data_IF_681719973848
#
_entry.id   IF_681719973848
#
_cell.length_a   1.000
_cell.length_b   1.000
_cell.length_c   1.000
_cell.angle_alpha   90.00
_cell.angle_beta   90.00
_cell.angle_gamma   90.00
#
_symmetry.space_group_name_H-M   'P 1'
#
loop_
_entity.id
_entity.type
_entity.pdbx_description
1 polymer ?
#
# COMPACT_ATOMS: atom_id res chain seq x y z
N UNK A 1 -1.85 10.97 -25.46
CA UNK A 1 -1.42 10.75 -24.22
C UNK A 1 -0.10 10.60 -24.13
N UNK A 2 0.93 11.54 -25.34
CA UNK A 2 2.26 11.66 -25.07
C UNK A 2 2.84 12.98 -23.94
N UNK A 3 2.09 13.57 -23.47
CA UNK A 3 2.34 14.82 -22.86
C UNK A 3 1.69 14.28 -21.16
N UNK A 4 1.36 13.78 -20.73
CA UNK A 4 0.74 13.96 -19.52
C UNK A 4 2.12 13.47 -18.66
N UNK A 5 2.65 13.83 -17.20
CA UNK A 5 3.20 13.36 -16.55
C UNK A 5 2.78 12.85 -15.47
N UNK A 6 2.94 11.99 -15.15
CA UNK A 6 1.91 10.91 -13.96
C UNK A 6 2.68 10.95 -12.84
N UNK A 7 2.61 11.35 -11.63
CA UNK A 7 3.33 11.28 -10.39
C UNK A 7 2.31 11.36 -9.32
N UNK A 8 1.39 10.37 -9.81
CA UNK A 8 0.82 9.73 -8.79
C UNK A 8 0.83 8.15 -8.19
N UNK A 9 1.83 7.90 -8.89
CA UNK A 9 1.11 6.13 -8.51
C UNK A 9 1.28 5.75 -7.06
N UNK A 10 1.43 6.58 -5.81
CA UNK A 10 0.97 5.92 -4.60
C UNK A 10 -0.67 5.86 -4.63
N UNK A 11 -1.49 6.36 -5.47
CA UNK A 11 -2.64 6.42 -5.87
C UNK A 11 -3.43 5.07 -6.76
N UNK A 12 -2.56 4.68 -7.37
CA UNK A 12 -2.43 3.68 -8.63
C UNK A 12 -1.50 3.79 -9.55
N UNK A 13 -0.42 2.61 -9.88
CA UNK A 13 0.17 2.85 -10.88
C UNK A 13 -0.66 3.14 -12.39
N UNK A 14 0.18 3.96 -13.08
CA UNK A 14 -0.21 4.45 -14.30
C UNK A 14 0.83 4.80 -15.10
N UNK A 15 0.93 4.29 -16.82
CA UNK A 15 0.49 3.30 -17.20
C UNK A 15 0.77 1.54 -16.40
N UNK A 16 -0.02 0.34 -16.78
CA UNK A 16 0.71 -0.76 -16.67
C UNK A 16 1.40 -0.81 -17.78
N UNK A 17 2.24 -2.28 -17.49
CA UNK A 17 3.00 -2.76 -18.61
C UNK A 17 1.98 -3.30 -19.67
N UNK A 18 2.64 -3.09 -20.80
CA UNK A 18 1.84 -3.79 -22.10
C UNK A 18 1.75 -5.40 -21.94
N UNK A 19 2.86 -6.00 -21.45
CA UNK A 19 2.71 -7.25 -21.36
C UNK A 19 1.46 -7.46 -20.18
N UNK A 20 0.96 -6.86 -19.20
CA UNK A 20 -0.28 -6.97 -18.36
C UNK A 20 -1.02 -6.97 -19.27
N UNK A 21 -1.40 -5.64 -20.27
CA UNK A 21 -2.69 -5.51 -20.73
C UNK A 21 -3.14 -6.25 -21.32
N UNK A 22 -1.95 -6.62 -22.28
CA UNK A 22 -1.73 -7.98 -23.28
C UNK A 22 -2.39 -9.66 -22.96
N UNK A 23 -1.56 -9.88 -21.48
CA UNK A 23 -1.80 -10.88 -21.00
C UNK A 23 -3.13 -11.28 -20.48
N UNK A 24 -3.87 -10.36 -20.06
CA UNK A 24 -5.16 -9.70 -19.25
C UNK A 24 -6.32 -9.96 -20.03
N UNK A 25 -6.00 -9.44 -21.76
CA UNK A 25 -6.97 -9.46 -23.01
C UNK A 25 -7.13 -10.79 -23.73
N UNK A 26 -5.85 -11.71 -23.80
CA UNK A 26 -5.53 -12.83 -24.46
C UNK A 26 -6.24 -14.06 -23.32
N UNK A 27 -6.22 -13.91 -22.10
CA UNK A 27 -6.15 -14.71 -21.03
C UNK A 27 -8.10 -14.77 -20.96
N UNK A 28 -8.89 -13.61 -21.32
CA UNK A 28 -9.85 -13.24 -20.86
C UNK A 28 -10.65 -14.06 -22.28
N UNK A 29 -9.53 -13.58 -23.19
CA UNK A 29 -10.43 -14.31 -24.91
C UNK A 29 -10.66 -15.83 -24.63
N UNK A 30 -9.32 -16.23 -24.13
CA UNK A 30 -9.29 -17.76 -24.32
C UNK A 30 -10.12 -18.36 -23.32
N UNK A 31 -9.72 -18.01 -21.45
CA UNK A 31 -10.00 -18.72 -20.52
C UNK A 31 -10.98 -17.82 -19.70
N UNK A 32 -11.38 -17.30 -20.36
CA UNK A 32 -12.34 -16.16 -19.16
C UNK A 32 -13.73 -17.22 -18.84
N UNK A 33 -13.38 -18.67 -17.77
CA UNK A 33 -14.23 -18.78 -17.27
C UNK A 33 -14.49 -18.66 -16.23
N UNK A 34 -15.57 -19.53 -15.20
CA UNK A 34 -15.00 -19.72 -13.41
C UNK A 34 -14.21 -20.67 -13.07
N UNK A 35 -13.24 -20.47 -12.65
CA UNK A 35 -12.28 -22.01 -12.45
C UNK A 35 -12.92 -22.51 -11.27
N UNK A 36 -12.65 -23.69 -11.65
CA UNK A 36 -12.58 -24.93 -10.53
C UNK A 36 -13.68 -25.57 -11.27
N UNK A 37 -13.84 -26.65 -10.97
CA UNK A 37 -14.95 -28.04 -10.71
C UNK A 37 -16.05 -28.19 -11.57
N UNK A 38 -15.77 -26.96 -12.73
CA UNK A 38 -16.43 -28.15 -13.93
C UNK A 38 -15.38 -28.43 -14.69
N UNK A 39 -15.61 -30.00 -15.26
CA UNK A 39 -14.46 -31.01 -15.39
C UNK A 39 -14.43 -30.77 -16.97
N UNK A 40 -14.40 -29.57 -17.20
CA UNK A 40 -13.34 -29.41 -18.70
C UNK A 40 -12.61 -28.57 -18.68
N UNK A 41 -11.24 -28.52 -19.73
CA UNK A 41 -10.36 -27.94 -19.58
C UNK A 41 -10.09 -26.44 -19.43
N UNK A 42 -11.13 -25.73 -19.48
CA UNK A 42 -10.81 -24.11 -19.93
C UNK A 42 -10.95 -23.85 -18.13
N UNK A 43 -11.82 -24.51 -17.23
CA UNK A 43 -11.99 -24.33 -16.19
C UNK A 43 -11.15 -24.91 -15.08
N UNK A 44 -10.24 -25.61 -15.59
CA UNK A 44 -8.88 -26.20 -15.18
C UNK A 44 -7.78 -25.73 -15.51
N UNK A 45 -7.34 -24.70 -16.64
CA UNK A 45 -6.90 -23.84 -17.09
C UNK A 45 -6.91 -22.25 -16.03
N UNK A 46 -7.92 -21.75 -16.11
CA UNK A 46 -8.78 -20.63 -14.92
C UNK A 46 -7.97 -21.34 -13.66
N UNK A 47 -8.22 -22.64 -13.34
CA UNK A 47 -7.71 -22.76 -12.16
C UNK A 47 -6.49 -22.97 -11.74
N UNK A 48 -5.71 -23.88 -12.64
CA UNK A 48 -4.57 -23.36 -12.41
C UNK A 48 -3.59 -22.01 -12.09
N UNK A 49 -3.84 -20.70 -13.16
CA UNK A 49 -3.81 -19.39 -13.02
C UNK A 49 -4.18 -18.89 -11.62
N UNK A 50 -4.95 -19.38 -11.02
CA UNK A 50 -5.22 -18.65 -9.91
C UNK A 50 -4.17 -19.44 -8.72
N UNK A 51 -4.37 -20.69 -9.28
CA UNK A 51 -3.34 -21.44 -8.02
C UNK A 51 -1.54 -21.49 -7.78
N UNK A 52 -1.15 -20.65 -9.40
CA UNK A 52 -0.28 -20.62 -9.75
C UNK A 52 -0.07 -18.87 -9.18
N UNK A 53 -0.67 -18.34 -8.84
CA UNK A 53 -0.61 -16.58 -8.76
C UNK A 53 -0.80 -16.81 -6.97
N UNK A 54 -1.43 -17.87 -6.63
CA UNK A 54 -1.21 -17.90 -5.07
C UNK A 54 -0.11 -18.22 -4.60
N UNK A 55 0.98 -19.41 -5.13
CA UNK A 55 2.18 -19.63 -4.72
C UNK A 55 3.06 -19.27 -5.14
N UNK A 56 2.96 -18.16 -6.25
CA UNK A 56 3.92 -17.03 -6.51
C UNK A 56 3.72 -16.07 -5.68
N UNK A 57 2.75 -15.65 -5.27
CA UNK A 57 2.81 -14.63 -4.35
C UNK A 57 3.18 -15.10 -2.66
N UNK A 58 3.54 -16.87 -2.11
CA UNK A 58 3.33 -16.83 -1.14
C UNK A 58 5.04 -16.64 -1.37
N UNK A 59 5.80 -17.17 -2.51
CA UNK A 59 7.16 -17.21 -2.37
C UNK A 59 7.72 -15.93 -2.35
N UNK A 60 6.71 -14.65 -2.91
CA UNK A 60 7.36 -13.21 -3.67
C UNK A 60 7.36 -12.84 -2.54
N UNK A 61 6.48 -13.22 -1.24
CA UNK A 61 6.29 -12.21 0.08
C UNK A 61 7.18 -13.16 1.54
N UNK A 62 7.72 -14.21 1.15
CA UNK A 62 8.16 -15.51 2.29
C UNK A 62 7.27 -15.91 2.90
N UNK A 63 6.63 -16.09 2.60
CA UNK A 63 5.24 -17.16 3.19
C UNK A 63 5.62 -18.12 3.22
N UNK A 64 4.57 -19.13 3.98
CA UNK A 64 4.61 -20.70 4.13
C UNK A 64 4.50 -21.24 2.89
N UNK A 65 5.32 -21.91 2.06
CA UNK A 65 5.21 -22.36 1.05
C UNK A 65 4.90 -23.71 0.76
N UNK A 66 4.24 -24.56 2.02
CA UNK A 66 3.86 -25.64 2.09
C UNK A 66 2.33 -24.99 2.33
N UNK A 67 2.30 -24.12 2.29
CA UNK A 67 0.47 -23.39 3.09
C UNK A 67 0.35 -22.57 2.01
N UNK A 68 0.64 -22.55 0.43
CA UNK A 68 -0.10 -21.49 -0.34
C UNK A 68 -1.65 -20.94 -0.21
N UNK A 69 -2.09 -21.91 -0.22
CA UNK A 69 -3.53 -21.76 0.54
C UNK A 69 -3.88 -20.37 1.52
N UNK A 70 -2.65 -20.28 2.15
CA UNK A 70 -2.90 -19.17 3.23
C UNK A 70 -2.35 -17.96 2.35
N UNK A 71 -2.30 -17.85 1.65
CA UNK A 71 -2.61 -16.56 0.17
C UNK A 71 -3.93 -16.12 -0.18
N UNK A 72 -4.72 -15.81 0.73
CA UNK A 72 -6.13 -15.32 0.10
C UNK A 72 -6.36 -13.95 -1.02
N UNK A 73 -7.05 -14.10 -1.73
CA UNK A 73 -7.57 -13.24 -2.41
C UNK A 73 -8.84 -12.28 -2.14
N UNK A 74 -8.50 -11.24 -2.29
CA UNK A 74 -9.53 -10.04 -1.63
C UNK A 74 -9.66 -8.81 -2.77
N UNK A 75 -10.42 -7.77 -2.83
CA UNK A 75 -10.58 -7.05 -3.10
C UNK A 75 -9.97 -5.54 -3.36
N UNK A 76 -9.05 -5.66 -2.51
CA UNK A 76 -7.68 -4.58 -2.05
C UNK A 76 -7.37 -4.87 -0.87
N UNK A 77 -6.21 -3.73 -0.54
CA UNK A 77 -5.49 -3.88 0.86
C UNK A 77 -6.89 -3.62 2.04
N UNK A 78 -7.50 -2.82 1.45
CA UNK A 78 -9.07 -2.37 2.53
C UNK A 78 -9.54 -3.24 2.87
N UNK A 79 -10.23 -4.12 1.82
CA UNK A 79 -10.76 -5.16 1.87
C UNK A 79 -9.90 -6.32 3.29
N UNK A 80 -8.62 -6.72 2.57
CA UNK A 80 -7.93 -7.87 3.46
C UNK A 80 -7.71 -7.10 4.53
N UNK A 81 -7.22 -6.03 5.46
CA UNK A 81 -6.89 -5.28 6.59
C UNK A 81 -8.33 -5.62 7.26
N UNK A 82 -9.61 -5.51 6.81
CA UNK A 82 -10.81 -5.50 7.86
C UNK A 82 -11.28 -6.98 8.06
N UNK A 83 -10.66 -7.51 6.69
CA UNK A 83 -10.77 -9.42 7.44
C UNK A 83 -10.01 -9.56 8.25
N UNK A 84 -8.66 -8.99 8.47
CA UNK A 84 -7.65 -9.35 9.73
C UNK A 84 -7.96 -8.60 10.88
N UNK A 85 -8.44 -6.97 10.77
CA UNK A 85 -8.40 -6.59 12.05
C UNK A 85 -10.20 -7.26 12.67
N UNK A 86 -10.64 -7.15 11.80
CA UNK A 86 -12.18 -8.27 12.43
C UNK A 86 -12.21 -9.42 12.75
N UNK A 87 -11.63 -9.96 12.14
CA UNK A 87 -11.19 -11.62 12.15
C UNK A 87 -10.41 -12.02 13.36
N UNK A 88 -9.40 -11.23 13.90
CA UNK A 88 -8.51 -11.83 14.75
C UNK A 88 -9.38 -10.64 16.41
N UNK A 89 -9.78 -9.44 16.08
CA UNK A 89 -10.02 -8.68 17.55
C UNK A 89 -11.04 -8.93 18.15
N UNK A 90 -11.39 -8.96 19.14
CA UNK A 90 -12.45 -9.32 20.38
C UNK A 90 -12.72 -8.55 21.14
N UNK A 91 -14.16 -7.94 21.51
CA UNK A 91 -14.53 -7.47 22.82
C UNK A 91 -13.28 -7.92 23.93
N UNK A 92 -12.35 -6.98 24.66
CA UNK A 92 -11.42 -7.33 25.87
C UNK A 92 -10.18 -6.84 24.60
N UNK A 93 -9.82 -7.40 23.65
CA UNK A 93 -8.85 -7.35 23.35
C UNK A 93 -7.96 -5.74 22.58
N UNK A 94 -6.78 -5.92 22.54
CA UNK A 94 -6.00 -4.49 22.66
C UNK A 94 -5.13 -4.56 21.38
N UNK A 95 -5.22 -3.25 20.74
CA UNK A 95 -4.21 -3.64 19.79
C UNK A 95 -3.39 -2.55 19.43
N UNK A 96 -2.17 -2.48 19.18
CA UNK A 96 -1.03 -1.62 18.97
C UNK A 96 -1.28 -1.37 17.20
N UNK A 97 -1.19 0.01 17.00
CA UNK A 97 -0.59 0.32 15.60
C UNK A 97 -0.04 2.10 15.72
N UNK A 98 0.02 2.59 14.54
CA UNK A 98 0.56 3.92 14.58
C UNK A 98 0.12 5.08 13.55
N UNK A 99 0.66 6.35 14.11
CA UNK A 99 -0.31 7.65 13.51
C UNK A 99 0.92 7.61 11.97
N UNK A 100 1.10 6.54 11.50
CA UNK A 100 1.42 6.40 10.07
C UNK A 100 0.14 5.98 8.96
N UNK A 101 -0.59 5.35 9.86
CA UNK A 101 -1.96 4.22 9.15
C UNK A 101 -2.99 5.06 8.34
N UNK A 102 -2.90 4.46 7.13
CA UNK A 102 -4.15 4.80 6.65
C UNK A 102 -4.96 4.72 6.70
N UNK A 103 -6.41 5.19 6.34
CA UNK A 103 -7.75 5.10 6.93
C UNK A 103 -8.51 3.75 7.41
N UNK A 104 -7.70 2.83 5.62
CA UNK A 104 -8.05 1.19 5.80
C UNK A 104 -7.72 0.52 7.52
N UNK A 105 -6.77 0.91 8.09
CA UNK A 105 -6.38 0.73 9.53
C UNK A 105 -7.19 1.21 10.52
N UNK A 106 -6.75 2.47 10.38
CA UNK A 106 -7.63 3.36 11.51
C UNK A 106 -9.01 3.47 12.19
N UNK A 107 -10.01 3.75 10.36
CA UNK A 107 -11.49 3.49 10.32
C UNK A 107 -11.83 2.01 11.15
N UNK A 108 -11.40 0.66 10.84
CA UNK A 108 -12.02 -0.29 11.79
C UNK A 108 -11.85 -0.18 13.02
N UNK A 109 -10.46 -0.49 13.09
CA UNK A 109 -9.72 0.05 14.90
C UNK A 109 -11.01 0.47 15.29
N UNK A 110 -11.16 2.39 14.94
CA UNK A 110 -12.28 3.28 15.63
C UNK A 110 -13.28 2.34 15.86
N UNK A 111 -14.08 1.95 15.06
CA UNK A 111 -14.83 0.92 15.31
C UNK A 111 -15.23 -0.28 15.86
N UNK A 112 -14.56 -0.69 16.17
CA UNK A 112 -13.89 -1.62 16.85
C UNK A 112 -13.71 -1.19 18.32
N UNK A 113 -12.96 0.20 18.64
CA UNK A 113 -13.39 0.93 20.09
C UNK A 113 -14.36 1.19 20.25
N UNK A 114 -15.33 2.37 19.56
CA UNK A 114 -16.28 2.73 19.64
C UNK A 114 -17.38 1.70 20.02
N UNK A 115 -17.42 0.41 19.43
CA UNK A 115 -18.86 -0.22 19.53
C UNK A 115 -18.35 -2.01 20.04
N UNK A 116 -17.08 -2.16 19.42
CA UNK A 116 -16.83 -3.47 19.74
C UNK A 116 -16.26 -3.97 20.95
N UNK A 117 -15.71 -2.83 21.81
CA UNK A 117 -15.45 -3.20 23.22
C UNK A 117 -13.73 -3.34 23.12
N UNK A 118 -13.25 -3.38 21.86
CA UNK A 118 -11.83 -3.12 22.13
C UNK A 118 -10.98 -2.16 22.53
N UNK A 119 -9.69 -1.93 22.72
CA UNK A 119 -8.74 -0.85 23.43
C UNK A 119 -7.88 -0.57 22.04
N UNK A 120 -7.13 0.18 22.00
CA UNK A 120 -5.66 0.85 20.85
C UNK A 120 -5.66 1.54 21.44
N UNK A 121 -3.81 1.29 20.65
CA UNK A 121 -3.08 2.51 21.13
C UNK A 121 -2.51 2.86 20.00
N UNK A 122 -2.08 4.32 19.78
CA UNK A 122 -1.38 4.67 18.37
C UNK A 122 -0.33 4.71 18.52
N UNK A 123 0.73 4.91 18.26
CA UNK A 123 1.98 5.02 18.64
C UNK A 123 2.62 6.07 17.61
N UNK A 124 2.94 7.28 18.00
CA UNK A 124 3.47 8.18 17.33
C UNK A 124 4.98 8.09 16.30
N UNK A 125 5.21 8.30 15.51
CA UNK A 125 6.39 8.69 14.97
C UNK A 125 7.53 10.10 15.17
N UNK A 126 8.62 9.76 15.01
CA UNK A 126 9.92 11.17 14.94
C UNK A 126 9.68 11.75 13.69
N UNK A 127 10.64 12.80 14.18
CA UNK A 127 10.97 14.17 13.28
C UNK A 127 11.34 13.48 11.69
N UNK A 128 12.01 12.39 11.62
CA UNK A 128 12.25 12.00 10.01
C UNK A 128 11.27 11.09 9.97
N UNK A 129 9.65 11.11 10.09
CA UNK A 129 8.80 10.11 9.67
C UNK A 129 9.09 8.40 10.26
N UNK A 130 9.82 8.07 11.39
CA UNK A 130 9.88 7.10 11.49
C UNK A 130 9.10 6.55 12.90
N UNK A 131 8.66 5.50 13.47
CA UNK A 131 8.54 4.70 14.96
C UNK A 131 9.37 4.28 15.36
N UNK A 132 9.36 4.74 16.34
CA UNK A 132 10.42 3.92 17.10
C UNK A 132 10.08 2.15 17.70
N UNK A 133 10.83 1.07 17.46
CA UNK A 133 10.55 -0.08 17.79
C UNK A 133 10.42 -0.08 19.75
N UNK A 134 11.07 0.75 20.03
CA UNK A 134 10.79 0.37 21.34
C UNK A 134 9.62 1.11 22.22
N UNK A 135 8.99 2.20 20.96
CA UNK A 135 7.79 2.45 21.91
C UNK A 135 6.75 1.81 21.48
N UNK A 136 7.03 0.64 20.52
CA UNK A 136 5.78 -0.50 20.22
C UNK A 136 5.41 -1.59 21.27
N UNK A 137 7.04 -1.72 21.92
CA UNK A 137 7.06 -2.89 23.06
C UNK A 137 7.38 -2.11 24.00
N UNK A 138 6.86 -1.12 24.49
CA UNK A 138 6.27 -0.24 25.89
C UNK A 138 4.80 -0.18 25.55
N UNK A 139 4.24 0.05 24.18
CA UNK A 139 2.72 0.05 24.28
C UNK A 139 2.07 -1.40 24.28
N UNK A 140 3.20 -2.61 24.06
CA UNK A 140 2.64 -3.93 24.09
C UNK A 140 1.92 -4.61 26.02
N UNK A 141 0.21 -4.41 26.22
CA UNK A 141 0.28 -4.92 27.45
C UNK A 141 -0.55 -6.62 27.50
N UNK A 142 -0.91 -6.73 28.61
CA UNK A 142 -0.80 -8.48 29.00
C UNK A 142 -2.23 -8.86 27.86
N UNK A 143 -3.40 -8.25 27.01
CA UNK A 143 -4.54 -7.99 26.59
C UNK A 143 -3.95 -7.96 25.07
N UNK A 144 -2.78 -7.75 24.67
CA UNK A 144 -2.54 -7.00 22.95
C UNK A 144 -2.62 -8.23 22.23
N UNK A 145 -3.50 -8.59 21.40
CA UNK A 145 -3.44 -9.28 20.49
C UNK A 145 -3.26 -9.13 18.90
N UNK A 146 -2.54 -7.68 18.93
CA UNK A 146 -2.02 -7.31 17.49
C UNK A 146 -1.39 -6.35 17.73
N UNK A 147 -0.62 -6.41 16.60
CA UNK A 147 0.32 -4.98 16.03
C UNK A 147 0.48 -5.00 14.98
N UNK A 148 -0.34 -3.86 14.35
CA UNK A 148 -0.47 -3.81 13.14
C UNK A 148 0.08 -2.49 12.71
N UNK A 149 1.00 -2.52 11.43
CA UNK A 149 2.01 -1.61 10.94
C UNK A 149 2.17 -1.39 9.29
N UNK A 150 2.08 0.00 9.16
CA UNK A 150 1.87 0.57 7.94
C UNK A 150 3.56 0.53 7.54
N UNK A 151 3.73 -0.23 6.56
CA UNK A 151 5.28 -0.82 6.01
C UNK A 151 6.15 0.59 5.42
N UNK A 152 4.98 0.94 4.69
CA UNK A 152 5.70 2.55 3.84
C UNK A 152 4.50 3.48 3.88
N UNK A 153 4.96 4.60 4.06
CA UNK A 153 4.27 5.61 4.24
C UNK A 153 3.02 5.93 2.87
N UNK A 154 2.53 6.04 2.76
CA UNK A 154 1.59 6.54 1.56
C UNK A 154 2.08 8.36 1.40
N UNK A 155 2.13 9.27 2.58
CA UNK A 155 2.13 10.58 2.55
C UNK A 155 3.61 10.95 2.19
N UNK A 156 4.79 10.21 3.57
CA UNK A 156 5.89 10.98 3.95
C UNK A 156 7.21 9.84 3.47
N UNK A 157 6.65 8.97 2.37
CA UNK A 157 7.68 7.69 1.92
C UNK A 157 8.19 6.94 2.95
N UNK A 158 8.48 7.09 4.09
CA UNK A 158 9.54 6.38 4.79
C UNK A 158 9.19 4.87 5.07
N UNK A 159 9.81 4.09 5.39
CA UNK A 159 9.64 2.61 5.57
C UNK A 159 10.29 2.25 6.74
N UNK A 160 9.04 1.81 7.52
CA UNK A 160 9.40 1.14 9.10
C UNK A 160 10.02 0.21 9.06
N UNK A 161 10.52 -0.37 10.51
CA UNK A 161 11.73 -0.67 11.05
C UNK A 161 10.71 -1.88 11.05
N UNK A 162 9.85 -2.92 10.19
CA UNK A 162 9.28 -4.06 10.76
C UNK A 162 10.29 -5.35 10.44
N UNK A 163 11.32 -5.24 10.96
CA UNK A 163 11.95 -6.74 11.17
C UNK A 163 12.21 -6.13 12.49
N UNK A 164 12.69 -5.50 13.41
CA UNK A 164 12.88 -4.98 14.70
C UNK A 164 11.53 -5.15 15.81
N UNK A 165 10.52 -4.40 14.39
CA UNK A 165 8.96 -4.84 15.49
C UNK A 165 8.70 -6.06 15.41
N UNK A 166 8.47 -6.77 14.38
CA UNK A 166 8.61 -8.02 13.99
C UNK A 166 9.27 -9.51 15.11
N UNK A 167 10.31 -9.17 15.89
CA UNK A 167 11.37 -9.24 16.52
C UNK A 167 10.71 -9.31 18.17
N UNK A 168 9.99 -7.91 18.20
CA UNK A 168 9.86 -7.75 19.99
C UNK A 168 8.50 -8.48 19.79
N UNK A 169 7.37 -8.19 18.66
CA UNK A 169 6.10 -9.10 18.67
C UNK A 169 6.03 -10.84 18.76
N UNK A 170 7.23 -11.05 18.33
CA UNK A 170 7.51 -12.83 18.14
C UNK A 170 7.89 -12.83 19.58
N UNK A 171 9.12 -12.37 20.05
CA UNK A 171 9.20 -12.32 21.81
C UNK A 171 7.91 -12.34 22.65
N UNK A 172 7.19 -11.45 22.34
CA UNK A 172 5.79 -11.01 23.69
C UNK A 172 4.85 -11.95 23.11
N UNK A 173 4.83 -13.07 21.97
CA UNK A 173 3.52 -13.90 21.61
C UNK A 173 2.32 -13.05 21.10
N UNK A 174 2.85 -11.89 20.55
CA UNK A 174 1.45 -10.84 19.68
C UNK A 174 1.52 -11.12 18.33
N UNK A 175 0.46 -11.23 17.72
CA UNK A 175 0.26 -11.11 16.42
C UNK A 175 0.85 -10.16 15.59
N UNK A 176 2.00 -10.23 14.40
CA UNK A 176 2.40 -8.74 13.94
C UNK A 176 2.07 -8.71 12.18
N UNK A 177 1.34 -8.10 12.03
CA UNK A 177 1.14 -7.64 10.93
C UNK A 177 1.01 -6.22 10.21
N UNK A 178 1.81 -6.39 8.63
CA UNK A 178 1.72 -5.43 8.12
C UNK A 178 0.62 -4.85 7.17
N UNK A 179 0.31 -3.52 6.64
CA UNK A 179 -0.13 -2.97 5.82
C UNK A 179 1.35 -2.60 4.55
N UNK A 180 1.37 -3.36 3.52
CA UNK A 180 1.95 -3.31 2.91
C UNK A 180 1.89 -2.81 1.19
N UNK A 181 0.84 -2.10 1.29
CA UNK A 181 -0.18 -1.23 -0.10
C UNK A 181 0.94 -0.42 -0.64
N UNK A 182 2.23 0.07 -0.28
CA UNK A 182 2.64 1.21 -0.78
C UNK A 182 3.93 0.26 -1.18
N UNK A 183 4.49 -0.62 -0.76
CA UNK A 183 6.25 -1.73 -0.56
C UNK A 183 6.07 -2.28 -1.01
N UNK A 184 4.80 -3.40 -1.41
CA UNK A 184 4.26 -4.90 -2.00
C UNK A 184 4.96 -4.64 -3.70
N UNK A 185 5.70 -4.85 -4.17
CA UNK A 185 6.23 -4.66 -5.42
C UNK A 185 7.51 -3.71 -5.90
N UNK A 186 7.67 -2.73 -4.41
CA UNK A 186 8.63 -1.62 -4.58
C UNK A 186 9.47 -1.78 -3.70
N UNK A 187 9.87 -2.24 -2.97
CA UNK A 187 10.44 -2.20 -1.51
C UNK A 187 10.44 -3.84 -1.24
N UNK A 188 11.88 -4.41 -0.93
CA UNK A 188 12.17 -6.06 -0.55
C UNK A 188 11.19 -6.22 0.96
N UNK A 189 10.42 -7.50 0.95
CA UNK A 189 9.71 -8.08 1.70
C UNK A 189 10.09 -9.62 1.86
N UNK A 190 10.47 -10.07 3.38
CA UNK A 190 10.78 -11.24 3.52
C UNK A 190 9.79 -11.67 4.89
N UNK A 191 8.70 -12.12 5.29
CA UNK A 191 8.00 -12.52 6.06
C UNK A 191 8.61 -13.00 6.74
N UNK A 192 8.97 -14.24 6.91
CA UNK A 192 9.95 -15.29 7.60
C UNK A 192 11.13 -14.28 8.38
N UNK A 193 11.82 -13.54 7.11
CA UNK A 193 13.22 -13.12 7.75
C UNK A 193 12.54 -12.19 9.52
N UNK A 194 11.48 -11.21 8.50
CA UNK A 194 11.13 -10.08 9.31
C UNK A 194 10.04 -10.39 10.02
N UNK A 195 9.77 -11.55 10.63
CA UNK A 195 8.64 -11.83 11.61
C UNK A 195 7.46 -11.67 11.61
N UNK A 196 7.28 -11.49 9.97
CA UNK A 196 5.80 -10.74 10.01
C UNK A 196 4.71 -12.39 9.74
N UNK A 197 3.52 -12.19 10.71
CA UNK A 197 3.16 -13.08 10.70
C UNK A 197 1.47 -12.98 9.40
N UNK A 198 0.75 -11.54 9.31
CA UNK A 198 0.20 -11.76 8.61
C UNK A 198 0.46 -10.19 7.40
N UNK A 199 0.12 -10.11 5.95
CA UNK A 199 0.87 -9.13 5.39
C UNK A 199 -0.42 -9.12 4.50
N UNK A 200 -0.90 -7.36 4.42
CA UNK A 200 -1.92 -7.17 3.63
C UNK A 200 -1.49 -6.45 2.57
N UNK A 201 -1.96 -6.63 0.70
CA UNK A 201 -1.67 -5.74 0.00
C UNK A 201 -2.54 -5.43 -1.16
N UNK A 202 -2.22 -4.40 -2.03
CA UNK A 202 -3.34 -4.18 -3.25
C UNK A 202 -2.46 -4.25 -4.79
N UNK A 203 -3.79 -4.94 -5.52
CA UNK A 203 -2.59 -5.23 -6.76
C UNK A 203 -2.38 -4.08 -7.49
N UNK A 204 -3.24 -2.99 -7.72
CA UNK A 204 -2.98 -2.13 -8.14
C UNK A 204 -2.44 -0.78 -8.35
N UNK A 205 -1.36 -1.00 -7.21
CA UNK A 205 0.07 -0.29 -7.40
C UNK A 205 1.04 -0.81 -8.26
N UNK A 206 1.92 -0.96 -7.21
CA UNK A 206 3.79 -1.74 -7.54
C UNK A 206 3.62 -3.22 -8.06
N UNK A 207 2.59 -3.59 -7.83
CA UNK A 207 2.00 -5.14 -8.06
C UNK A 207 1.26 -4.96 -9.58
N UNK A 208 1.53 -3.96 -10.10
CA UNK A 208 1.44 -4.18 -11.60
C UNK A 208 -0.19 -4.39 -11.99
N UNK A 209 -0.89 -5.14 -10.85
CA UNK A 209 -1.69 -5.82 -11.23
C UNK A 209 -3.39 -4.63 -11.60
N UNK A 210 -4.25 -5.21 -12.03
CA UNK A 210 -5.98 -4.23 -11.67
C UNK A 210 -6.19 -3.72 -11.01
N UNK A 211 -7.26 -2.95 -11.16
CA UNK A 211 -8.31 -2.30 -9.35
C UNK A 211 -8.81 -3.79 -9.28
N UNK A 212 -9.70 -3.67 -7.85
CA UNK A 212 -10.36 -4.63 -7.89
C UNK A 212 -9.80 -6.36 -7.45
N UNK A 213 -8.44 -6.02 -7.13
CA UNK A 213 -7.55 -7.57 -6.57
C UNK A 213 -6.36 -6.90 -5.54
N UNK A 214 -6.58 -7.57 -4.67
CA UNK A 214 -5.41 -7.80 -3.26
C UNK A 214 -5.47 -9.01 -2.81
N UNK A 215 -4.32 -8.97 -1.78
CA UNK A 215 -4.54 -10.41 -0.61
C UNK A 215 -4.26 -10.04 0.57
N UNK A 216 -4.51 -11.20 1.03
CA UNK A 216 -3.76 -11.07 2.78
C UNK A 216 -3.10 -12.50 2.82
N UNK A 217 -1.96 -12.46 3.17
CA UNK A 217 -1.33 -13.43 3.16
C UNK A 217 -1.02 -14.06 4.77
N UNK A 218 -1.31 -15.09 5.08
CA UNK A 218 -1.31 -15.43 6.93
C UNK A 218 -0.57 -16.77 6.95
N UNK A 219 0.44 -16.42 7.75
CA UNK A 219 1.03 -17.46 8.19
C UNK A 219 0.59 -18.83 9.30
N UNK A 220 0.94 -19.53 8.63
CA UNK A 220 0.11 -20.93 8.96
C UNK A 220 0.01 -21.38 10.56
N UNK A 221 0.34 -20.65 11.78
CA UNK A 221 0.30 -20.83 12.76
C UNK A 221 -0.69 -19.81 13.30
N UNK A 222 -1.27 -18.61 12.26
CA UNK A 222 -2.15 -18.05 12.83
C UNK A 222 -3.15 -17.91 12.09
N UNK A 223 -4.67 -18.39 13.26
CA UNK A 223 -5.98 -18.09 12.75
C UNK A 223 -6.58 -16.87 12.58
N UNK A 224 -7.72 -16.52 11.69
CA UNK A 224 -8.00 -15.19 10.93
C UNK A 224 -9.78 -15.40 11.03
N UNK A 225 -10.65 -15.22 11.87
CA UNK A 225 -11.63 -15.69 11.52
C UNK A 225 -12.55 -15.19 10.51
N UNK A 226 -13.42 -15.82 9.35
CA UNK A 226 -14.08 -15.30 8.82
C UNK A 226 -14.92 -14.45 9.25
N UNK A 227 -15.27 -13.42 8.75
CA UNK A 227 -16.23 -12.17 8.96
C UNK A 227 -17.40 -12.01 7.86
N UNK A 228 -17.26 -12.92 7.02
CA UNK A 228 -18.39 -12.73 5.93
C UNK A 228 -18.46 -14.24 5.71
N UNK A 229 -19.87 -15.10 5.12
CA UNK A 229 -20.17 -16.16 4.73
C UNK A 229 -20.74 -15.92 3.34
N UNK A 230 -20.40 -17.10 2.60
CA UNK A 230 -21.63 -17.24 1.83
C UNK A 230 -21.06 -18.52 0.89
N UNK A 231 -20.93 -18.52 -1.03
CA UNK A 231 -20.90 -19.75 -1.76
C UNK A 231 -19.51 -19.50 -1.94
N UNK A 232 -18.84 -21.04 -1.44
CA UNK A 232 -17.28 -21.03 -2.02
C UNK A 232 -16.88 -22.17 -2.72
N UNK A 233 -18.39 -22.31 -3.30
CA UNK A 233 -18.70 -23.36 -4.70
C UNK A 233 -17.71 -25.17 -3.72
N UNK A 234 -17.47 -25.26 -2.80
CA UNK A 234 -17.31 -26.59 -2.22
C UNK A 234 -17.88 -26.40 -1.11
N UNK A 235 -18.23 -28.21 -1.12
CA UNK A 235 -19.13 -28.68 -0.28
C UNK A 235 -20.58 -28.06 -0.34
N UNK A 236 -21.23 -27.65 -1.03
CA UNK A 236 -22.86 -27.23 -1.16
C UNK A 236 -24.04 -27.11 -0.31
N UNK A 237 -23.87 -29.14 0.17
CA UNK A 237 -24.81 -29.17 0.94
C UNK A 237 -24.42 -29.26 2.25
N UNK A 238 -23.14 -28.75 2.73
CA UNK A 238 -22.67 -28.14 4.26
C UNK A 238 -23.30 -26.58 4.50
N UNK A 239 -24.12 -26.69 5.71
CA UNK A 239 -24.82 -25.26 5.89
C UNK A 239 -24.24 -24.16 6.50
N UNK A 240 -23.20 -24.57 7.09
CA UNK A 240 -22.16 -23.26 7.53
C UNK A 240 -20.86 -22.93 6.34
N UNK A 241 -20.31 -22.23 7.16
CA UNK A 241 -19.07 -21.37 5.95
C UNK A 241 -17.88 -22.08 6.09
N UNK A 242 -16.93 -22.56 5.23
CA UNK A 242 -15.97 -23.61 5.58
C UNK A 242 -14.67 -22.77 6.62
N UNK A 243 -14.26 -23.83 7.37
CA UNK A 243 -12.70 -23.17 8.30
C UNK A 243 -11.48 -23.47 7.22
N UNK A 244 -11.38 -24.00 6.60
CA UNK A 244 -10.68 -24.13 5.57
C UNK A 244 -9.99 -23.32 4.90
N UNK A 245 -8.65 -23.04 4.92
CA UNK A 245 -7.92 -21.78 3.98
C UNK A 245 -8.04 -22.58 2.73
N UNK A 246 -8.09 -21.95 1.17
CA UNK A 246 -8.60 -20.50 1.11
C UNK A 246 -10.32 -19.86 1.86
N UNK A 247 -10.68 -21.09 1.44
CA UNK A 247 -12.42 -20.68 1.72
C UNK A 247 -13.13 -20.18 3.25
N UNK A 248 -11.79 -20.17 3.95
CA UNK A 248 -11.99 -19.51 5.24
C UNK A 248 -12.30 -17.65 5.09
N UNK A 249 -11.63 -16.96 4.26
CA UNK A 249 -11.68 -16.05 3.69
C UNK A 249 -11.85 -15.59 2.27
N UNK A 250 -12.15 -16.62 1.78
CA UNK A 250 -12.49 -16.35 0.25
C UNK A 250 -13.87 -16.55 0.08
N UNK A 251 -14.59 -15.96 -0.72
CA UNK A 251 -16.48 -16.04 -0.65
C UNK A 251 -16.45 -15.34 -1.88
N UNK A 252 -17.46 -16.57 -2.80
CA UNK A 252 -18.56 -16.32 -4.17
C UNK A 252 -17.45 -16.26 -5.17
N UNK A 253 -17.80 -15.80 -6.66
CA UNK A 253 -16.21 -16.32 -7.43
C UNK A 253 -15.01 -15.28 -7.49
N UNK A 254 -14.25 -15.54 -7.43
CA UNK A 254 -12.97 -15.19 -8.06
C UNK A 254 -13.01 -13.89 -8.81
N UNK A 255 -12.33 -12.83 -8.61
CA UNK A 255 -11.67 -12.17 -9.90
C UNK A 255 -10.89 -12.50 -10.13
N UNK A 256 -11.20 -13.45 -10.94
CA UNK A 256 -10.20 -14.27 -12.50
C UNK A 256 -9.29 -13.35 -12.89
N UNK A 257 -9.35 -12.53 -13.39
CA UNK A 257 -8.99 -11.00 -14.11
C UNK A 257 -8.00 -10.45 -13.40
N UNK A 258 -8.65 -10.02 -12.54
CA UNK A 258 -7.53 -9.32 -11.35
C UNK A 258 -6.37 -10.37 -10.98
N UNK A 259 -6.74 -11.50 -10.75
CA UNK A 259 -5.52 -12.53 -9.94
C UNK A 259 -4.29 -12.75 -11.49
N UNK A 260 -5.17 -12.51 -12.64
CA UNK A 260 -4.23 -12.95 -13.79
C UNK A 260 -3.86 -12.03 -13.83
N UNK A 261 -4.03 -10.75 -13.79
CA UNK A 261 -3.34 -9.07 -13.86
C UNK A 261 -1.63 -9.19 -13.06
N UNK A 262 -2.16 -9.93 -11.66
CA UNK A 262 -1.17 -10.20 -10.82
C UNK A 262 -0.19 -11.25 -10.63
N UNK A 263 -0.46 -12.09 -12.06
CA UNK A 263 0.72 -13.10 -12.67
C UNK A 263 1.15 -12.42 -13.46
N UNK A 264 0.42 -11.69 -14.43
CA UNK A 264 1.30 -10.96 -15.30
C UNK A 264 2.40 -9.89 -14.70
N UNK A 265 1.93 -9.02 -13.75
CA UNK A 265 2.09 -7.86 -12.85
C UNK A 265 3.52 -8.63 -12.34
N UNK A 266 3.97 -9.76 -11.48
CA UNK A 266 5.21 -10.85 -11.03
C UNK A 266 6.07 -10.37 -12.02
N UNK A 267 5.63 -11.28 -13.34
CA UNK A 267 6.58 -11.80 -14.27
C UNK A 267 7.16 -10.22 -14.69
N UNK A 268 6.08 -9.23 -14.78
CA UNK A 268 7.06 -7.82 -14.99
C UNK A 268 8.22 -7.38 -14.11
N UNK A 269 7.65 -7.54 -13.27
CA UNK A 269 8.57 -7.58 -11.73
C UNK A 269 9.91 -8.13 -12.00
N UNK A 270 9.69 -9.04 -12.36
CA UNK A 270 11.10 -9.97 -12.10
C UNK A 270 12.03 -9.77 -13.41
N UNK A 271 11.20 -9.31 -14.35
CA UNK A 271 11.73 -9.07 -16.11
C UNK A 271 12.66 -7.65 -15.86
N UNK A 272 12.06 -7.28 -14.85
CA UNK A 272 13.15 -5.69 -14.64
C UNK A 272 14.36 -5.93 -13.63
N UNK A 273 14.45 -7.10 -13.05
CA UNK A 273 15.53 -6.86 -12.49
C UNK A 273 14.63 -7.93 -11.07
N UNK A 274 13.64 -7.56 -10.37
CA UNK A 274 13.22 -7.92 -9.28
C UNK A 274 12.87 -6.57 -8.47
N UNK A 275 12.12 -6.84 -7.26
CA UNK A 275 11.67 -5.56 -6.39
C UNK A 275 12.90 -3.95 -5.82
N UNK A 276 14.66 -4.91 -5.80
CA UNK A 276 15.34 -4.31 -5.37
C UNK A 276 15.79 -3.27 -6.57
N UNK A 277 15.41 -3.78 -8.22
CA UNK A 277 16.55 -3.04 -9.16
C UNK A 277 15.09 -2.04 -9.54
N UNK A 278 13.84 -2.32 -8.82
CA UNK A 278 12.81 -1.41 -9.38
C UNK A 278 12.82 -0.11 -8.25
N UNK A 279 13.67 -0.88 -7.07
CA UNK A 279 13.76 0.53 -5.80
C UNK A 279 14.48 1.25 -5.90
N UNK A 280 16.09 0.46 -6.71
CA UNK A 280 17.33 1.76 -6.82
C UNK A 280 16.72 2.80 -7.70
N UNK A 281 16.12 2.53 -9.05
CA UNK A 281 15.73 3.35 -10.14
C UNK A 281 14.73 4.79 -9.73
N UNK A 282 13.78 3.89 -8.96
CA UNK A 282 12.73 4.58 -8.42
C UNK A 282 13.29 5.67 -7.24
N UNK A 283 14.48 5.22 -6.58
CA UNK A 283 14.87 6.17 -5.36
C UNK A 283 15.97 6.91 -6.14
N UNK A 284 16.62 6.72 -7.26
CA UNK A 284 17.37 7.69 -8.07
C UNK A 284 16.98 8.78 -8.59
N UNK A 285 15.61 8.81 -9.02
CA UNK A 285 14.75 9.58 -9.37
C UNK A 285 14.20 10.52 -8.25
N UNK A 286 14.05 9.77 -6.99
CA UNK A 286 13.63 10.69 -5.92
C UNK A 286 14.37 11.15 -5.07
N UNK A 287 15.83 10.94 -5.38
CA UNK A 287 16.67 11.83 -4.83
C UNK A 287 17.44 13.26 -5.77
N UNK A 288 16.93 12.87 -7.26
CA UNK A 288 17.28 13.90 -8.03
C UNK A 288 16.15 14.61 -7.78
N UNK A 289 14.59 14.84 -7.49
CA UNK A 289 13.82 15.37 -7.66
C UNK A 289 14.00 16.48 -6.06
N UNK A 290 14.02 15.34 -5.20
CA UNK A 290 14.47 16.08 -3.55
C UNK A 290 15.58 17.31 -3.33
N UNK A 291 16.58 16.63 -4.43
CA UNK A 291 17.55 17.95 -4.46
C UNK A 291 17.28 18.87 -4.99
N UNK A 292 16.23 18.63 -5.99
CA UNK A 292 15.91 19.83 -7.31
C UNK A 292 14.89 20.70 -6.23
N UNK A 293 14.21 20.10 -5.73
CA UNK A 293 13.13 20.98 -5.11
C UNK A 293 13.70 21.76 -3.64
N UNK A 294 14.62 21.60 -2.92
CA UNK A 294 15.49 22.18 -1.87
C UNK A 294 15.61 23.20 -2.33
N UNK A 295 16.75 23.42 -3.67
CA UNK A 295 16.73 24.87 -4.02
C UNK A 295 15.99 25.30 -4.08
N UNK A 296 14.45 25.36 -4.76
CA UNK A 296 13.73 26.13 -4.38
C UNK A 296 13.01 26.84 -3.39
N UNK A 297 13.22 28.59 -3.15
CA UNK A 297 12.70 28.73 -1.93
C UNK A 297 11.09 29.24 -2.13
N UNK A 298 10.79 28.80 -0.78
CA UNK A 298 9.32 28.58 -0.31
C UNK A 298 8.87 27.20 -0.50
N UNK A 299 9.39 26.29 -0.82
CA UNK A 299 8.98 24.88 -1.05
C UNK A 299 9.59 23.82 0.24
N UNK A 300 8.62 23.33 1.34
CA UNK A 300 8.78 22.77 2.04
C UNK A 300 8.72 21.31 2.01
N UNK A 301 9.98 20.59 2.26
CA UNK A 301 9.71 19.27 2.17
C UNK A 301 9.07 18.33 3.48
N UNK A 302 8.00 17.64 3.86
CA UNK A 302 8.33 16.67 5.15
C UNK A 302 8.80 15.58 5.29
N UNK A 303 10.03 15.25 6.35
CA UNK A 303 10.30 13.70 6.64
C UNK A 303 10.97 13.35 5.76
N UNK A 304 11.95 13.71 5.10
CA UNK A 304 13.01 13.67 3.81
C UNK A 304 13.85 14.44 3.72
N UNK A 305 14.90 14.56 5.00
CA UNK A 305 16.16 15.19 5.16
C UNK A 305 17.18 14.10 4.87
N UNK A 306 16.79 12.71 4.47
CA UNK A 306 17.65 11.89 4.53
C UNK A 306 16.34 10.72 3.41
N UNK A 307 16.64 10.10 2.27
CA UNK A 307 15.89 9.08 1.56
C UNK A 307 16.21 7.73 1.63
N UNK A 308 16.95 7.60 2.98
CA UNK A 308 16.99 6.09 3.79
C UNK A 308 16.22 5.99 3.85
N UNK A 309 15.59 4.45 3.29
CA UNK A 309 14.90 3.74 4.38
C UNK A 309 13.70 4.49 3.38
N UNK A 310 13.50 4.90 2.30
CA UNK A 310 12.28 5.35 1.75
C UNK A 310 11.43 4.36 0.63
N UNK A 311 10.30 5.05 0.11
CA UNK A 311 9.63 4.33 -0.98
C UNK A 311 10.18 6.00 -1.81
N UNK A 312 10.17 5.86 -3.00
CA UNK A 312 9.56 7.06 -3.47
C UNK A 312 8.67 7.53 -3.44
N UNK A 313 8.30 8.42 -2.64
CA UNK A 313 7.04 9.27 -2.08
C UNK A 313 7.46 10.49 -1.72
N UNK A 314 7.23 11.38 -1.90
CA UNK A 314 8.19 13.20 -1.09
C UNK A 314 6.28 13.76 -1.21
N UNK A 315 6.26 14.39 -0.26
CA UNK A 315 5.19 15.21 0.01
C UNK A 315 5.91 16.94 0.58
N UNK A 316 5.34 17.57 -0.51
CA UNK A 316 5.66 19.34 -0.08
C UNK A 316 4.79 19.96 0.13
N UNK A 317 4.95 21.14 0.12
CA UNK A 317 3.94 22.69 0.02
C UNK A 317 4.61 23.60 -0.27
N UNK A 318 4.33 24.56 -0.99
CA UNK A 318 4.65 25.65 -1.75
C UNK A 318 3.81 27.43 -0.62
N UNK A 319 4.76 28.07 0.26
CA UNK A 319 4.85 29.01 0.83
C UNK A 319 3.79 30.02 0.19
N UNK A 320 2.76 30.31 0.86
CA UNK A 320 1.44 31.15 0.56
C UNK A 320 0.78 30.97 -0.55
N UNK A 321 0.29 29.38 -0.90
CA UNK A 321 -0.07 28.51 -1.56
C UNK A 321 -0.97 27.36 -1.01
N UNK A 322 -1.86 27.48 -1.01
CA UNK A 322 -2.61 25.80 -0.47
C UNK A 322 -2.27 24.72 -1.61
N UNK A 323 -2.71 23.57 -0.96
CA UNK A 323 -2.33 22.02 -1.70
C UNK A 323 -2.75 22.15 -2.76
N UNK A 324 -4.34 22.32 -2.54
CA UNK A 324 -5.04 22.10 -3.66
C UNK A 324 -4.79 22.80 -5.34
N UNK A 325 -4.60 23.95 -4.36
CA UNK A 325 -4.25 25.21 -5.90
C UNK A 325 -2.77 24.66 -6.81
N UNK A 326 -1.89 24.23 -6.01
CA UNK A 326 -0.66 24.29 -6.79
C UNK A 326 -0.82 22.52 -7.28
N UNK A 327 -1.90 22.01 -6.77
CA UNK A 327 -2.33 20.46 -7.68
C UNK A 327 -2.99 20.92 -9.25
N UNK A 328 -3.66 22.25 -8.39
CA UNK A 328 -4.04 22.72 -10.00
C UNK A 328 -3.59 23.33 -10.85
N UNK A 329 -2.75 24.00 -10.84
CA UNK A 329 -1.92 24.96 -11.61
C UNK A 329 -0.63 23.72 -11.75
N UNK A 330 -0.54 22.51 -11.41
CA UNK A 330 0.88 21.07 -12.09
C UNK A 330 -0.18 20.37 -13.13
N UNK A 331 -1.70 20.28 -13.04
CA UNK A 331 -2.37 19.88 -13.88
C UNK A 331 -2.35 20.52 -15.44
N UNK A 332 -3.41 21.93 -14.61
CA UNK A 332 -3.63 22.69 -15.84
C UNK A 332 -2.21 23.48 -16.87
N UNK A 333 -1.13 23.89 -15.83
CA UNK A 333 -0.50 24.58 -16.85
C UNK A 333 1.04 23.93 -17.11
N UNK A 334 0.91 22.59 -16.69
CA UNK A 334 2.42 21.67 -17.18
C UNK A 334 2.09 20.49 -17.34
N UNK A 335 0.67 20.06 -17.46
CA UNK A 335 0.32 18.54 -17.89
C UNK A 335 0.85 17.68 -16.65
N UNK A 336 0.96 18.16 -15.43
CA UNK A 336 1.45 16.87 -14.54
C UNK A 336 0.44 16.58 -13.55
N UNK A 337 0.68 15.48 -13.13
CA UNK A 337 -0.81 14.30 -12.38
C UNK A 337 -0.39 14.18 -11.19
N UNK A 338 -0.77 15.13 -10.21
CA UNK A 338 -0.14 14.75 -8.45
C UNK A 338 -1.53 14.59 -7.91
N UNK A 339 -1.25 14.33 -6.43
CA UNK A 339 -1.96 13.87 -5.28
C UNK A 339 -1.77 14.93 -4.68
N UNK A 340 -3.35 16.09 -4.24
CA UNK A 340 -3.78 17.10 -2.83
C UNK A 340 -4.07 16.58 -1.79
N UNK A 341 -3.88 17.27 -0.61
CA UNK A 341 -5.34 17.03 0.34
C UNK A 341 -3.97 16.16 1.49
N UNK A 342 -5.21 15.10 2.08
CA UNK A 342 -4.69 14.35 3.46
C UNK A 342 -4.24 13.03 3.07
N UNK A 343 -4.60 12.57 1.44
CA UNK A 343 -3.97 11.20 1.25
C UNK A 343 -4.50 10.08 2.02
N UNK A 344 -5.75 10.04 2.43
CA UNK A 344 -6.25 8.62 3.77
C UNK A 344 -5.42 8.21 4.87
N UNK A 345 -4.68 9.36 5.37
CA UNK A 345 -3.51 9.10 6.46
C UNK A 345 -3.57 10.68 7.00
N UNK A 346 -5.03 10.90 7.95
CA UNK A 346 -5.28 11.86 8.49
C UNK A 346 -4.34 12.51 9.75
N UNK A 347 -3.89 11.48 10.20
CA UNK A 347 -2.96 11.20 11.61
C UNK A 347 -1.20 11.75 11.24
N UNK A 348 -1.08 11.11 10.38
CA UNK A 348 0.22 11.95 9.63
C UNK A 348 0.38 13.43 9.40
N UNK A 349 -0.63 13.98 8.56
CA UNK A 349 -1.05 15.15 8.36
C UNK A 349 -1.52 16.05 9.86
N UNK A 350 -1.78 15.30 11.05
CA UNK A 350 -1.78 15.81 12.26
C UNK A 350 -0.66 16.69 12.76
N UNK A 351 0.54 15.10 12.74
CA UNK A 351 1.57 15.12 13.09
C UNK A 351 2.61 15.97 12.97
N UNK A 352 3.02 16.15 11.71
CA UNK A 352 3.27 16.40 10.44
C UNK A 352 3.23 18.19 10.13
N UNK A 353 2.09 18.67 11.17
CA UNK A 353 1.34 20.19 10.94
C UNK A 353 0.42 20.69 9.93
N UNK A 354 0.64 19.52 8.74
CA UNK A 354 -0.18 19.77 7.94
C UNK A 354 -1.83 20.23 7.91
N UNK A 355 -2.35 19.64 8.86
CA UNK A 355 -3.78 19.43 9.26
C UNK A 355 -4.63 20.72 8.40
N UNK A 356 -4.08 22.15 9.36
CA UNK A 356 -4.89 23.18 9.27
C UNK A 356 -4.67 23.76 7.91
N UNK A 357 -3.93 22.96 6.63
CA UNK A 357 -3.39 23.66 5.48
C UNK A 357 -4.19 22.93 4.47
N UNK A 358 -4.85 22.36 4.96
CA UNK A 358 -5.48 20.69 3.85
C UNK A 358 -4.51 20.16 3.39
N UNK A 359 -3.65 19.72 3.90
CA UNK A 359 -2.51 18.82 3.65
C UNK A 359 -1.32 19.03 3.15
N UNK A 360 -0.79 18.31 1.67
CA UNK A 360 0.10 18.46 1.06
C UNK A 360 0.03 17.89 -0.31
N UNK A 361 1.07 18.39 -1.00
CA UNK A 361 0.85 17.94 -2.31
C UNK A 361 1.99 16.88 -2.47
N UNK A 362 1.46 15.69 -2.66
CA UNK A 362 2.18 14.30 -3.06
C UNK A 362 2.72 14.22 -4.37
N UNK A 363 3.76 13.76 -4.23
CA UNK A 363 4.65 13.36 -5.67
C UNK A 363 4.84 11.73 -5.62
N UNK A 364 4.49 10.80 -5.98
CA UNK A 364 4.98 9.50 -5.81
C UNK A 364 5.22 9.09 -7.19
N UNK A 365 6.62 8.63 -7.41
CA UNK A 365 7.41 8.39 -8.90
C UNK A 365 7.44 6.71 -8.93
N UNK A 366 6.99 6.29 -10.09
CA UNK A 366 6.71 5.10 -10.38
C UNK A 366 8.02 4.38 -11.11
N UNK A 367 7.24 2.82 -11.72
CA UNK A 367 8.51 2.39 -12.88
C UNK A 367 8.35 2.85 -14.27
N UNK A 368 7.52 4.03 -14.74
CA UNK A 368 7.54 4.41 -15.93
C UNK A 368 7.96 5.97 -16.00
N UNK A 369 8.32 6.43 -14.82
CA UNK A 369 8.70 7.65 -14.98
C UNK A 369 10.37 8.23 -15.27
N UNK A 370 10.73 9.17 -15.62
CA UNK A 370 12.07 9.18 -16.44
C UNK A 370 12.60 10.77 -15.35
N UNK A 371 14.16 10.44 -16.52
CA UNK A 371 14.80 12.02 -15.07
C UNK A 371 14.10 13.39 -16.10
N UNK A 372 13.65 13.46 -17.33
CA UNK A 372 13.15 14.29 -17.81
C UNK A 372 11.74 14.87 -17.15
N UNK A 373 10.82 13.51 -16.92
CA UNK A 373 10.04 13.85 -16.16
C UNK A 373 9.89 14.61 -15.11
N UNK A 374 11.10 14.12 -14.00
CA UNK A 374 11.69 14.63 -12.93
C UNK A 374 12.18 16.00 -13.11
N UNK A 375 12.81 16.49 -13.98
CA UNK A 375 13.21 17.47 -14.24
C UNK A 375 12.12 18.92 -14.20
N UNK A 376 11.15 18.19 -15.29
CA UNK A 376 10.22 19.06 -15.34
C UNK A 376 9.06 19.26 -14.28
N UNK A 377 8.67 18.56 -13.68
CA UNK A 377 7.97 19.01 -12.35
C UNK A 377 8.98 19.75 -11.66
N UNK A 378 9.96 19.79 -11.08
CA UNK A 378 11.04 20.99 -10.51
C UNK A 378 11.38 22.18 -11.14
N UNK A 379 10.72 22.52 -12.54
CA UNK A 379 10.80 23.52 -13.29
C UNK A 379 9.49 24.33 -12.49
N UNK A 380 8.57 22.95 -13.05
CA UNK A 380 6.66 23.53 -12.78
C UNK A 380 6.58 24.09 -11.31
N UNK A 381 7.54 23.64 -10.13
CA UNK A 381 7.44 23.93 -8.76
C UNK A 381 8.21 25.36 -8.81
N UNK A 382 9.01 25.29 -9.76
CA UNK A 382 10.17 26.74 -9.23
C UNK A 382 9.37 27.77 -9.61
N UNK A 383 8.42 27.45 -11.38
CA UNK A 383 8.02 28.64 -11.37
C UNK A 383 6.72 28.79 -10.81
N UNK A 384 5.44 27.48 -9.92
CA UNK A 384 4.42 28.19 -9.29
C UNK A 384 5.50 28.76 -8.04
N UNK A 385 6.76 28.64 -7.11
CA UNK A 385 7.02 29.10 -5.92
C UNK A 385 7.46 30.63 -6.69
N UNK A 386 7.91 31.20 -7.75
CA UNK A 386 7.96 32.65 -7.96
C UNK A 386 6.58 33.10 -8.18
N UNK A 387 5.98 32.68 -8.90
CA UNK A 387 4.48 33.50 -8.71
C UNK A 387 3.54 33.28 -7.43
N UNK A 388 3.86 32.38 -6.61
CA UNK A 388 3.52 32.68 -5.05
C UNK A 388 4.28 33.85 -4.64
N UNK A 389 5.42 33.99 -4.98
CA UNK A 389 6.13 35.60 -4.43
C UNK A 389 6.09 36.58 -4.95
N UNK A 390 5.33 36.96 -5.95
CA UNK A 390 5.20 37.30 -6.60
C UNK A 390 3.87 37.93 -6.12
N UNK A 391 2.60 37.33 -5.81
CA UNK A 391 1.63 37.95 -5.48
C UNK A 391 1.52 38.57 -3.84
N UNK A 392 2.37 37.40 -3.31
CA UNK A 392 2.20 37.75 -1.74
C UNK A 392 3.02 39.57 -1.41
N UNK A 393 4.02 39.86 -2.74
CA UNK A 393 4.64 40.95 -2.45
C UNK A 393 2.92 42.03 -2.88
N UNK A 394 3.00 41.96 -3.72
CA UNK A 394 1.60 42.51 -4.48
C UNK A 394 0.72 42.98 -3.02
N UNK A 395 0.13 42.00 -2.30
CA UNK A 395 -0.68 41.93 -1.75
C UNK A 395 -0.35 42.62 0.10
N UNK A 396 1.19 42.69 -0.11
CA UNK A 396 1.92 43.31 1.53
C UNK A 396 2.00 44.52 1.39
N UNK A 397 2.05 44.97 -0.24
CA UNK A 397 2.18 46.63 -0.53
C UNK A 397 0.66 47.62 -0.77
N UNK A 398 -0.20 46.58 -0.08
CA UNK A 398 -1.47 47.61 0.09
C UNK A 398 -1.89 48.04 1.42
#
# INVERSE_FOLDING_TARGET
MDKLIYLDNAATSWPKPESVYSFIVDFSRRCGVNPGRSGFDLAIEAGNIVEETRQRLTRFFGGDIEHPERMVFSYNATDSLNLLIQGVLTKGDHVVTTNLEHNSVIRPINHLVRDGGVEATFVPFDKAGFVDPDDIAAAIRPNTKLVIVNHGSNVIGTVQPVAEIGRICKAKGVIFAIDASQTAGRYPIDMKAMNIDVLAFTGHKSMMGTTGIGGLLVRSHIDVRHTRSGGTGVRSAYPYHLDEYPFRLEYGTPNVMGIASLYAGQKWIGEQGGVEAIHEREMGLAQRFLDGVREIEGVITYCCESLENHIATITLNVEGLEAGDVGIMLDVDFDIATRTGLHCAPLVHEQIGTMDIHGGVRFSIGGFNTAEHIDAAIAALSEIAERAHSMGHLAAGQ
#
